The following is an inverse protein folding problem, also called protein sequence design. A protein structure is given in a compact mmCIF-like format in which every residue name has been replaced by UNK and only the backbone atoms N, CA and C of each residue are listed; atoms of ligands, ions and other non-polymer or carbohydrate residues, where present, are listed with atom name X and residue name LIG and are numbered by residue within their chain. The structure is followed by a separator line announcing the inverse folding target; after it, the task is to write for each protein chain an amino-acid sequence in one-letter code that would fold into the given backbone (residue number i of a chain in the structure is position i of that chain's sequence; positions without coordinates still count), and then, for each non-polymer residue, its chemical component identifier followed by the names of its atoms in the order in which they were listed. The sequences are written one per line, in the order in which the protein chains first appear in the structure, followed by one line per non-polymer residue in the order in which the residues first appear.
data_IF_540813637993
#
_entry.id   IF_540813637993
#
_cell.length_a   1.000
_cell.length_b   1.000
_cell.length_c   1.000
_cell.angle_alpha   90.00
_cell.angle_beta   90.00
_cell.angle_gamma   90.00
#
_symmetry.space_group_name_H-M   'P 1'
#
loop_
_entity.id
_entity.type
_entity.pdbx_description
1 polymer ?
#
# COMPACT_ATOMS: atom_id res chain seq x y z
N UNK A 1 16.90 -35.47 -26.24
CA UNK A 1 15.44 -35.19 -26.11
C UNK A 1 15.10 -34.83 -24.74
N UNK A 2 15.80 -35.49 -23.39
CA UNK A 2 15.38 -35.63 -21.74
C UNK A 2 15.54 -34.43 -20.95
N UNK A 3 16.73 -33.71 -20.96
CA UNK A 3 17.26 -32.85 -20.46
C UNK A 3 16.79 -31.75 -20.77
N UNK A 4 16.25 -31.28 -21.82
CA UNK A 4 15.42 -29.86 -22.52
C UNK A 4 13.94 -29.81 -21.38
N UNK A 5 13.19 -31.39 -20.87
CA UNK A 5 12.06 -31.28 -20.20
C UNK A 5 12.48 -30.89 -18.68
N UNK A 6 13.59 -31.55 -18.26
CA UNK A 6 13.57 -31.49 -17.21
C UNK A 6 14.12 -30.23 -16.57
N UNK A 7 15.06 -29.61 -17.41
CA UNK A 7 15.08 -28.09 -17.10
C UNK A 7 14.33 -26.86 -17.70
N UNK A 8 13.32 -27.30 -18.03
CA UNK A 8 11.89 -26.33 -18.22
C UNK A 8 11.07 -26.71 -17.35
N UNK A 9 11.19 -27.70 -16.69
CA UNK A 9 10.35 -27.80 -15.14
C UNK A 9 11.12 -27.51 -14.21
N UNK A 10 12.39 -27.40 -13.62
CA UNK A 10 13.02 -26.29 -13.20
C UNK A 10 12.48 -25.08 -13.07
N UNK A 11 12.78 -24.33 -14.13
CA UNK A 11 12.77 -23.10 -14.38
C UNK A 11 11.39 -22.49 -14.49
N UNK A 12 10.41 -23.58 -14.40
CA UNK A 12 9.11 -23.04 -14.70
C UNK A 12 8.92 -23.14 -13.08
N UNK A 13 9.45 -24.03 -12.07
CA UNK A 13 8.90 -23.86 -10.51
C UNK A 13 9.96 -22.81 -9.65
N UNK A 14 10.98 -22.39 -10.15
CA UNK A 14 11.80 -21.58 -9.92
C UNK A 14 10.96 -19.68 -10.20
N UNK A 15 10.22 -19.87 -11.39
CA UNK A 15 9.99 -18.32 -12.25
C UNK A 15 8.19 -18.56 -10.80
N UNK A 16 7.72 -19.60 -11.22
CA UNK A 16 6.53 -19.64 -10.13
C UNK A 16 6.83 -18.81 -8.79
N UNK A 17 7.82 -19.59 -8.12
CA UNK A 17 8.40 -19.24 -6.68
C UNK A 17 8.52 -17.33 -6.73
N UNK A 18 9.40 -17.32 -7.61
CA UNK A 18 9.77 -15.97 -7.49
C UNK A 18 8.15 -15.01 -8.10
N UNK A 19 7.16 -15.22 -9.08
CA UNK A 19 5.88 -14.29 -9.27
C UNK A 19 5.35 -14.45 -7.55
N UNK A 20 5.43 -15.55 -6.72
CA UNK A 20 4.47 -15.58 -5.67
C UNK A 20 5.36 -14.56 -4.73
N UNK A 21 6.64 -14.48 -4.71
CA UNK A 21 7.72 -13.78 -3.88
C UNK A 21 7.05 -12.18 -4.52
N UNK A 22 7.15 -11.93 -5.10
CA UNK A 22 6.81 -10.56 -6.04
C UNK A 22 5.36 -10.04 -5.38
N UNK A 23 4.13 -11.23 -5.51
CA UNK A 23 2.96 -10.48 -5.65
C UNK A 23 2.74 -10.42 -3.85
N UNK A 24 3.24 -11.01 -3.45
CA UNK A 24 3.04 -11.64 -2.01
C UNK A 24 3.68 -9.78 -1.34
N UNK A 25 5.53 -9.42 -1.74
CA UNK A 25 5.84 -8.47 -1.39
C UNK A 25 4.99 -6.99 -1.89
N UNK A 26 4.05 -7.12 -3.07
CA UNK A 26 3.63 -6.04 -3.63
C UNK A 26 2.27 -5.67 -2.47
N UNK A 27 1.69 -6.81 -2.32
CA UNK A 27 0.38 -7.35 -1.55
C UNK A 27 0.69 -6.29 -0.27
N UNK A 28 1.81 -6.41 0.60
CA UNK A 28 2.55 -5.92 1.95
C UNK A 28 2.80 -4.56 1.31
N UNK A 29 3.47 -4.37 0.55
CA UNK A 29 3.38 -2.76 0.20
C UNK A 29 2.11 -1.98 0.22
N UNK A 30 1.30 -2.68 -0.41
CA UNK A 30 -0.20 -1.80 -0.69
C UNK A 30 -0.73 -1.66 0.33
N UNK A 31 -0.75 -3.21 1.42
CA UNK A 31 -1.57 -2.44 2.99
C UNK A 31 -0.64 -1.38 3.85
N UNK A 32 1.02 -1.70 3.44
CA UNK A 32 1.74 -0.59 4.10
C UNK A 32 1.28 0.76 3.73
N UNK A 33 1.28 1.05 2.96
CA UNK A 33 1.14 2.44 1.97
C UNK A 33 -0.40 3.34 2.31
N UNK A 34 -1.31 2.07 2.49
CA UNK A 34 -2.67 2.41 3.09
C UNK A 34 -2.41 2.79 4.78
N UNK A 35 -1.98 1.86 5.37
CA UNK A 35 -1.60 1.83 6.81
C UNK A 35 -0.73 3.40 6.98
N UNK A 36 0.10 3.80 6.30
CA UNK A 36 1.21 5.15 6.28
C UNK A 36 0.18 6.35 5.74
N UNK A 37 -0.73 6.32 5.23
CA UNK A 37 -1.25 7.43 4.87
C UNK A 37 -2.42 7.50 5.95
N UNK A 38 -3.05 6.74 6.39
CA UNK A 38 -4.15 7.08 7.49
C UNK A 38 -3.19 7.76 8.56
N UNK A 39 -1.89 7.12 9.17
CA UNK A 39 -1.60 7.31 9.71
C UNK A 39 -0.97 8.57 9.72
N UNK A 40 -0.50 9.47 8.94
CA UNK A 40 -0.10 10.76 8.25
C UNK A 40 -1.19 11.40 8.47
N UNK A 41 -2.84 10.99 8.01
CA UNK A 41 -3.82 12.21 8.28
C UNK A 41 -3.99 11.96 9.27
N UNK A 42 -3.67 11.06 10.31
CA UNK A 42 -4.28 11.41 11.89
C UNK A 42 -3.01 11.97 12.52
N UNK A 43 -1.92 12.34 12.06
CA UNK A 43 -0.80 13.18 12.90
C UNK A 43 -0.82 14.52 12.55
N UNK A 44 -1.07 14.70 10.91
CA UNK A 44 -1.06 15.77 10.57
C UNK A 44 -2.52 16.83 10.88
N UNK A 45 -3.62 15.91 11.13
CA UNK A 45 -4.75 16.42 12.08
C UNK A 45 -4.81 16.62 12.82
N UNK A 46 -3.90 15.67 14.08
CA UNK A 46 -3.80 16.16 15.69
C UNK A 46 -3.06 17.38 15.82
N UNK A 47 -1.97 17.63 14.34
CA UNK A 47 -0.90 18.78 14.42
C UNK A 47 -1.59 20.03 14.28
N UNK A 48 -2.51 20.22 13.38
CA UNK A 48 -3.02 21.25 12.67
C UNK A 48 -4.31 21.80 14.11
N UNK A 49 -4.91 20.34 14.83
CA UNK A 49 -6.15 20.96 15.68
C UNK A 49 -5.67 21.42 17.35
N UNK A 50 -4.08 21.04 17.35
CA UNK A 50 -3.63 21.75 18.34
C UNK A 50 -2.94 23.05 18.22
N UNK A 51 -2.67 23.31 16.78
CA UNK A 51 -2.20 24.88 16.02
C UNK A 51 -3.36 25.70 16.26
N UNK A 52 -4.77 25.20 16.01
CA UNK A 52 -5.82 26.00 15.54
C UNK A 52 -6.80 26.23 16.65
N UNK A 53 -6.53 25.35 17.78
CA UNK A 53 -7.08 25.32 19.12
C UNK A 53 -8.72 25.08 18.82
N UNK A 54 -9.36 24.51 17.90
CA UNK A 54 -10.52 24.41 17.42
C UNK A 54 -10.70 22.96 17.96
N UNK A 55 -11.17 22.99 19.44
CA UNK A 55 -11.66 21.48 19.66
C UNK A 55 -13.18 21.66 19.18
N UNK A 56 -14.12 20.07 18.86
CA UNK A 56 -14.00 19.24 17.95
C UNK A 56 -13.88 18.89 16.49
N UNK A 57 -13.71 20.14 15.31
CA UNK A 57 -14.33 20.29 14.38
C UNK A 57 -12.89 19.83 13.36
N UNK A 58 -11.70 19.64 14.00
CA UNK A 58 -11.11 19.58 12.67
C UNK A 58 -10.59 18.11 12.76
N UNK A 59 -10.98 17.69 14.11
CA UNK A 59 -10.58 15.83 14.06
C UNK A 59 -11.24 15.33 13.07
N UNK A 60 -12.36 15.88 13.03
CA UNK A 60 -13.40 14.98 12.19
C UNK A 60 -12.88 14.97 10.41
N UNK A 61 -12.24 16.61 10.42
CA UNK A 61 -11.89 17.06 9.06
C UNK A 61 -10.62 16.12 8.74
N UNK A 62 -9.66 16.26 9.14
CA UNK A 62 -8.76 15.72 9.66
C UNK A 62 -8.87 13.63 9.31
N UNK A 63 -9.70 13.13 9.91
CA UNK A 63 -10.09 11.78 9.62
C UNK A 63 -10.47 11.52 8.23
N UNK A 64 -11.24 12.86 7.64
CA UNK A 64 -12.15 12.55 6.08
C UNK A 64 -11.05 12.84 5.48
N UNK A 65 -9.88 13.68 5.73
CA UNK A 65 -8.99 14.28 4.75
C UNK A 65 -7.28 12.83 4.67
N UNK A 66 -7.43 12.19 5.64
CA UNK A 66 -6.50 11.23 5.80
C UNK A 66 -6.89 10.09 5.52
N UNK A 67 -8.78 9.75 5.23
CA UNK A 67 -9.34 9.07 4.49
C UNK A 67 -9.32 8.77 2.85
N UNK A 68 -9.25 10.21 2.46
CA UNK A 68 -9.60 11.03 1.05
C UNK A 68 -7.82 10.13 0.92
N UNK A 69 -6.75 11.14 1.49
CA UNK A 69 -5.62 10.97 1.07
C UNK A 69 -5.21 9.13 0.68
N UNK A 70 -5.30 8.11 1.96
CA UNK A 70 -5.08 7.03 1.92
C UNK A 70 -5.57 5.99 0.56
N UNK A 71 -6.81 6.37 0.55
CA UNK A 71 -7.49 5.69 -0.79
C UNK A 71 -6.98 6.81 -1.84
N UNK A 72 -6.67 7.87 -2.13
CA UNK A 72 -6.37 8.62 -3.24
C UNK A 72 -4.32 7.71 -3.56
N UNK A 73 -3.57 7.32 -2.75
CA UNK A 73 -2.74 7.03 -2.70
C UNK A 73 -2.59 5.76 -2.91
N UNK A 74 -3.44 5.31 -2.54
CA UNK A 74 -4.15 3.45 -2.86
C UNK A 74 -4.17 3.25 -4.39
N UNK A 75 -5.11 4.08 -5.19
CA UNK A 75 -5.83 4.09 -6.18
C UNK A 75 -4.31 4.52 -6.87
N UNK A 76 -4.06 5.36 -6.93
CA UNK A 76 -2.60 5.77 -7.49
C UNK A 76 -1.82 4.95 -7.79
N UNK A 77 -1.22 3.66 -6.35
CA UNK A 77 -0.32 2.71 -6.30
C UNK A 77 -1.19 1.48 -7.27
N UNK A 78 -2.15 1.07 -7.19
CA UNK A 78 -2.80 -0.46 -7.87
C UNK A 78 -2.71 0.41 -9.52
N UNK A 79 -3.36 1.62 -9.80
CA UNK A 79 -3.22 1.94 -11.38
C UNK A 79 -1.74 2.02 -11.77
N UNK A 80 -0.59 2.04 -11.14
CA UNK A 80 0.80 2.33 -11.64
C UNK A 80 1.23 0.98 -11.56
N UNK A 81 0.16 -0.30 -11.66
CA UNK A 81 1.06 -1.59 -11.55
C UNK A 81 0.37 -2.11 -12.89
N UNK A 82 -0.92 -1.32 -13.20
CA UNK A 82 -1.72 -1.38 -14.46
C UNK A 82 -1.17 -0.95 -15.51
#
# INVERSE_FOLDING_TARGET
MTRLFSIRIIVSADNDKEEINRKSGLAYAAGFSLFAAVLAGLIAGWLLDRWLGTSPWLLISGIILGAGAGFYELIRSASKIS
#
